data_IF_227016561253
#
_entry.id   IF_227016561253
#
_cell.length_a   1.000
_cell.length_b   1.000
_cell.length_c   1.000
_cell.angle_alpha   90.00
_cell.angle_beta   90.00
_cell.angle_gamma   90.00
#
_symmetry.space_group_name_H-M   'P 1'
#
loop_
_entity.id
_entity.type
_entity.pdbx_description
1 polymer ?
#
# COMPACT_ATOMS: atom_id res chain seq x y z
N UNK A 1 4.14 -42.28 -49.52
CA UNK A 1 5.61 -41.54 -48.74
C UNK A 1 4.57 -40.96 -47.76
N UNK A 2 4.80 -42.18 -46.14
CA UNK A 2 4.82 -41.47 -45.17
C UNK A 2 5.07 -40.72 -44.89
N UNK A 3 4.58 -39.28 -44.23
CA UNK A 3 4.77 -38.27 -43.54
C UNK A 3 4.79 -39.03 -41.98
N UNK A 4 6.38 -39.08 -41.46
CA UNK A 4 6.86 -39.19 -40.18
C UNK A 4 6.14 -38.29 -39.42
N UNK A 5 5.24 -38.27 -38.53
CA UNK A 5 4.70 -36.87 -37.90
C UNK A 5 5.79 -37.13 -36.79
N UNK A 6 6.29 -36.07 -36.13
CA UNK A 6 7.29 -35.27 -35.81
C UNK A 6 6.48 -35.84 -33.80
N UNK A 7 7.00 -36.78 -32.42
CA UNK A 7 6.82 -37.18 -31.67
C UNK A 7 6.43 -35.83 -30.42
N UNK A 8 5.11 -35.74 -30.05
CA UNK A 8 4.83 -34.60 -29.72
C UNK A 8 6.16 -34.08 -28.45
N UNK A 9 6.84 -34.58 -27.65
CA UNK A 9 7.66 -34.57 -26.89
C UNK A 9 9.12 -33.80 -27.30
N UNK A 10 9.47 -34.69 -29.38
CA UNK A 10 10.28 -33.49 -29.57
C UNK A 10 9.91 -32.42 -30.10
N UNK A 11 8.78 -31.86 -30.16
CA UNK A 11 8.49 -30.31 -30.61
C UNK A 11 8.26 -29.31 -29.59
N UNK A 12 8.21 -29.95 -28.50
CA UNK A 12 8.29 -29.12 -26.82
C UNK A 12 9.96 -28.89 -26.57
N UNK A 13 10.45 -29.63 -26.50
CA UNK A 13 11.70 -29.57 -26.57
C UNK A 13 12.44 -28.74 -27.40
N UNK A 14 11.76 -29.15 -28.91
CA UNK A 14 12.26 -27.49 -30.09
C UNK A 14 12.01 -26.58 -29.22
N UNK A 15 10.51 -26.49 -28.92
CA UNK A 15 9.76 -25.01 -28.29
C UNK A 15 10.84 -24.26 -27.24
N UNK A 16 10.66 -25.43 -26.25
CA UNK A 16 11.66 -24.82 -25.01
C UNK A 16 13.07 -24.22 -25.35
N UNK A 17 13.68 -24.77 -26.53
CA UNK A 17 14.85 -24.53 -27.34
C UNK A 17 15.27 -23.24 -28.00
N UNK A 18 14.08 -22.99 -28.34
CA UNK A 18 14.37 -21.72 -29.37
C UNK A 18 13.45 -20.43 -28.12
N UNK A 19 12.99 -21.70 -27.45
CA UNK A 19 12.38 -20.21 -26.33
C UNK A 19 13.93 -19.67 -25.34
N UNK A 20 14.58 -20.97 -24.70
CA UNK A 20 15.78 -20.34 -24.43
C UNK A 20 16.98 -19.64 -24.96
N UNK A 21 16.98 -19.89 -26.53
CA UNK A 21 17.83 -19.29 -27.54
C UNK A 21 17.41 -18.30 -27.60
N UNK A 22 15.80 -17.55 -27.34
CA UNK A 22 15.24 -15.95 -28.19
C UNK A 22 15.59 -15.55 -26.47
N UNK A 23 15.62 -15.82 -25.05
CA UNK A 23 16.03 -15.14 -23.86
C UNK A 23 17.75 -14.87 -24.10
N UNK A 24 18.46 -15.77 -24.67
CA UNK A 24 20.27 -15.50 -24.49
C UNK A 24 20.32 -14.55 -25.62
N UNK A 25 19.69 -14.76 -26.56
CA UNK A 25 19.99 -13.25 -27.59
C UNK A 25 19.53 -12.06 -27.45
N UNK A 26 18.38 -12.13 -26.70
CA UNK A 26 17.79 -10.65 -25.93
C UNK A 26 18.94 -10.06 -24.90
N UNK A 27 19.47 -11.06 -24.09
CA UNK A 27 20.55 -11.04 -22.80
C UNK A 27 21.87 -10.28 -23.88
N UNK A 28 22.41 -10.74 -25.08
CA UNK A 28 23.57 -10.39 -25.77
C UNK A 28 22.88 -9.30 -26.41
N UNK A 29 21.94 -8.62 -26.82
CA UNK A 29 21.39 -7.48 -27.56
C UNK A 29 21.81 -6.16 -26.49
N UNK A 30 21.95 -6.12 -25.24
CA UNK A 30 22.04 -4.88 -24.72
C UNK A 30 20.99 -4.22 -24.44
N UNK A 31 19.83 -5.18 -24.39
CA UNK A 31 17.79 -4.45 -24.20
C UNK A 31 17.71 -4.76 -23.03
N UNK A 32 17.89 -4.04 -22.04
CA UNK A 32 17.51 -4.68 -20.57
C UNK A 32 15.83 -4.93 -21.03
N UNK A 33 15.86 -6.32 -20.58
CA UNK A 33 14.38 -6.48 -20.10
C UNK A 33 13.74 -5.87 -19.02
N UNK A 34 12.11 -5.20 -19.14
CA UNK A 34 11.57 -4.66 -18.11
C UNK A 34 11.68 -5.92 -16.75
N UNK A 35 11.78 -7.03 -17.36
CA UNK A 35 11.92 -8.44 -16.36
C UNK A 35 12.93 -8.51 -15.58
N UNK A 36 14.28 -8.11 -16.21
CA UNK A 36 15.69 -7.96 -15.77
C UNK A 36 15.00 -6.81 -14.76
N UNK A 37 14.76 -5.99 -14.43
CA UNK A 37 14.08 -4.69 -12.98
C UNK A 37 13.68 -5.69 -11.99
N UNK A 38 12.95 -6.66 -12.22
CA UNK A 38 12.31 -7.43 -11.18
C UNK A 38 13.15 -8.22 -10.49
N UNK A 39 13.75 -8.03 -9.20
CA UNK A 39 14.19 -8.64 -8.12
C UNK A 39 13.55 -9.76 -7.77
N UNK A 40 14.26 -11.00 -7.59
CA UNK A 40 13.76 -12.20 -7.05
C UNK A 40 12.52 -11.88 -5.43
N UNK A 41 12.14 -12.62 -4.96
CA UNK A 41 11.49 -12.34 -3.66
C UNK A 41 12.20 -12.27 -2.16
N UNK A 42 13.33 -13.01 -2.62
CA UNK A 42 14.38 -13.18 -1.73
C UNK A 42 15.05 -11.74 -1.58
N UNK A 43 15.36 -11.12 -2.58
CA UNK A 43 16.17 -9.80 -3.07
C UNK A 43 16.15 -8.93 -2.75
N UNK A 44 14.23 -8.77 -3.01
CA UNK A 44 13.26 -8.12 -2.61
C UNK A 44 13.57 -7.34 -0.80
N UNK A 45 13.30 -7.67 -0.41
CA UNK A 45 13.96 -7.11 0.88
C UNK A 45 15.15 -6.28 1.28
N UNK A 46 15.44 -4.96 1.11
CA UNK A 46 16.41 -4.64 1.80
C UNK A 46 17.06 -4.79 2.94
N UNK A 47 16.43 -5.14 3.55
CA UNK A 47 16.90 -5.78 5.35
C UNK A 47 16.20 -6.89 5.82
N UNK A 48 16.76 -8.46 5.46
CA UNK A 48 16.04 -9.36 6.07
C UNK A 48 15.79 -9.35 7.33
N UNK A 49 16.24 -8.53 8.41
CA UNK A 49 15.85 -8.79 9.79
C UNK A 49 14.85 -8.26 10.38
N UNK A 50 13.77 -7.41 9.01
CA UNK A 50 12.80 -6.52 9.58
C UNK A 50 11.51 -7.11 8.75
N UNK A 51 11.27 -8.83 7.93
CA UNK A 51 10.74 -9.03 7.75
C UNK A 51 9.92 -10.30 9.34
N UNK A 52 10.43 -10.21 10.38
CA UNK A 52 10.11 -10.54 11.42
C UNK A 52 9.31 -9.84 12.16
N UNK A 53 9.21 -8.47 11.99
CA UNK A 53 8.73 -7.38 12.76
C UNK A 53 7.31 -6.83 12.70
N UNK A 54 7.06 -6.11 13.46
CA UNK A 54 5.30 -5.91 13.30
C UNK A 54 4.72 -5.38 12.04
N UNK A 55 3.75 -5.45 11.61
CA UNK A 55 3.41 -5.19 10.19
C UNK A 55 3.51 -3.40 10.34
N UNK A 56 3.20 -2.92 11.43
CA UNK A 56 3.50 -1.79 11.70
C UNK A 56 4.72 -0.87 11.25
N UNK A 57 6.23 -1.57 11.95
CA UNK A 57 7.30 -1.87 11.16
C UNK A 57 8.32 -1.41 10.22
N UNK A 58 6.75 -2.64 9.73
CA UNK A 58 7.19 -2.53 8.04
C UNK A 58 6.12 -1.93 6.95
N UNK A 59 4.85 -1.21 8.03
CA UNK A 59 4.90 -0.27 6.74
C UNK A 59 5.66 0.98 5.95
N UNK A 60 5.02 1.44 4.84
CA UNK A 60 5.78 2.45 4.22
C UNK A 60 5.97 3.45 4.99
N UNK A 61 7.09 4.15 5.02
CA UNK A 61 7.56 5.57 5.44
C UNK A 61 6.80 6.77 4.53
N UNK A 62 6.69 7.78 4.95
CA UNK A 62 6.22 8.78 4.81
C UNK A 62 7.27 9.48 4.32
N UNK A 63 7.23 10.16 3.12
CA UNK A 63 8.61 10.98 3.15
C UNK A 63 8.33 12.60 2.71
N UNK A 64 8.70 13.28 3.07
CA UNK A 64 8.97 14.54 2.98
C UNK A 64 7.80 15.53 3.91
N UNK A 65 6.65 15.91 3.47
CA UNK A 65 6.06 16.53 4.23
C UNK A 65 4.86 15.79 4.34
N UNK A 66 4.44 14.29 3.86
CA UNK A 66 3.40 13.17 4.29
C UNK A 66 3.56 12.96 6.20
N UNK A 67 2.09 11.97 5.92
CA UNK A 67 1.74 11.55 7.18
C UNK A 67 1.42 10.15 6.72
N UNK A 68 1.51 9.06 7.26
CA UNK A 68 0.74 7.94 7.18
C UNK A 68 -0.07 7.42 8.36
N UNK A 69 -1.53 7.44 7.94
CA UNK A 69 -2.72 7.00 8.52
C UNK A 69 -2.95 5.65 7.84
N UNK A 70 -3.81 5.56 9.10
CA UNK A 70 -5.02 4.32 9.42
C UNK A 70 -6.44 4.95 9.56
N UNK A 71 -7.17 5.00 8.08
CA UNK A 71 -9.00 5.29 8.42
C UNK A 71 -9.50 4.47 8.88
N UNK A 72 -10.28 4.88 9.89
CA UNK A 72 -11.06 4.08 10.99
C UNK A 72 -12.36 3.72 10.48
N UNK A 73 -13.00 2.58 10.82
CA UNK A 73 -13.42 1.41 9.35
C UNK A 73 -14.97 1.48 10.71
N UNK A 74 -15.12 2.05 11.56
CA UNK A 74 -16.05 2.34 12.54
C UNK A 74 -15.93 0.91 13.67
N UNK A 75 -17.38 0.60 14.13
CA UNK A 75 -17.73 -0.69 15.20
C UNK A 75 -17.92 -1.54 14.49
N UNK A 76 -18.10 -1.65 13.41
CA UNK A 76 -18.76 -2.50 12.61
C UNK A 76 -20.12 -3.24 12.83
N UNK A 77 -20.95 -2.78 13.86
CA UNK A 77 -22.29 -2.95 14.83
C UNK A 77 -23.16 -1.62 14.78
N UNK A 78 -23.90 -2.00 14.37
CA UNK A 78 -25.11 -0.80 14.64
C UNK A 78 -25.40 -0.59 16.25
N UNK A 79 -25.93 0.15 16.16
CA UNK A 79 -26.60 0.46 17.64
C UNK A 79 -27.69 -0.50 18.39
N UNK A 80 -28.34 -1.38 17.21
CA UNK A 80 -29.06 -2.42 17.83
C UNK A 80 -28.04 -3.57 17.76
N UNK A 81 -27.15 -3.64 17.50
CA UNK A 81 -26.09 -4.90 17.59
C UNK A 81 -26.31 -5.89 16.66
N UNK A 82 -26.72 -5.64 15.65
CA UNK A 82 -26.53 -6.24 14.35
C UNK A 82 -24.94 -5.80 13.70
N UNK A 83 -24.40 -6.84 13.44
CA UNK A 83 -22.85 -6.98 12.48
C UNK A 83 -23.40 -6.64 11.46
N UNK A 84 -22.55 -5.30 10.95
CA UNK A 84 -22.15 -5.14 9.32
C UNK A 84 -21.82 -6.34 8.45
N UNK A 85 -22.02 -6.40 7.20
CA UNK A 85 -21.32 -7.46 6.12
C UNK A 85 -20.10 -6.56 5.67
N UNK A 86 -18.71 -7.28 5.91
CA UNK A 86 -17.47 -6.87 5.13
C UNK A 86 -17.15 -5.56 4.24
N UNK A 87 -18.46 -6.00 3.10
CA UNK A 87 -18.26 -4.96 2.21
C UNK A 87 -19.28 -3.72 2.36
N UNK A 88 -19.56 -3.34 3.50
CA UNK A 88 -20.64 -2.48 3.77
C UNK A 88 -19.34 -1.76 4.66
N UNK A 89 -18.92 -2.48 5.57
CA UNK A 89 -17.81 -1.83 6.64
C UNK A 89 -16.64 -1.67 5.31
N UNK A 90 -16.31 -1.89 4.63
CA UNK A 90 -15.40 -1.33 3.77
C UNK A 90 -15.43 -0.19 3.07
N UNK A 91 -16.90 0.12 2.37
CA UNK A 91 -17.61 0.73 1.87
C UNK A 91 -17.62 2.28 2.60
N UNK A 92 -18.04 2.03 3.99
CA UNK A 92 -17.75 3.16 5.10
C UNK A 92 -16.30 3.19 5.44
N UNK A 93 -15.43 2.79 5.60
CA UNK A 93 -13.67 3.21 5.65
C UNK A 93 -13.18 3.78 4.13
N UNK A 94 -14.08 3.75 2.98
CA UNK A 94 -13.69 4.48 2.34
C UNK A 94 -14.07 5.53 2.23
N UNK A 95 -16.17 6.19 3.01
CA UNK A 95 -16.15 7.52 3.27
C UNK A 95 -15.79 8.03 4.64
N UNK A 96 -14.97 7.64 5.20
CA UNK A 96 -14.80 8.27 6.32
C UNK A 96 -14.05 9.00 6.24
N UNK A 97 -13.68 9.96 6.97
CA UNK A 97 -13.50 11.20 7.37
C UNK A 97 -12.23 11.08 8.48
N UNK A 98 -12.57 10.14 9.31
CA UNK A 98 -11.45 9.91 10.34
C UNK A 98 -10.48 9.21 10.17
N UNK A 99 -9.19 9.20 11.01
CA UNK A 99 -7.75 8.43 9.97
C UNK A 99 -7.35 8.54 11.78
N UNK A 100 -6.50 7.72 12.28
CA UNK A 100 -5.52 7.58 12.95
C UNK A 100 -3.80 7.41 12.73
N UNK A 101 -2.94 8.46 12.91
CA UNK A 101 -1.83 8.60 12.39
C UNK A 101 -0.89 7.57 13.18
N UNK A 102 -0.06 7.24 11.37
CA UNK A 102 0.53 5.80 12.52
C UNK A 102 2.49 6.19 12.43
N UNK A 103 2.67 7.54 10.91
CA UNK A 103 3.54 7.84 11.07
C UNK A 103 3.74 9.27 10.63
N UNK A 104 4.76 9.99 10.66
CA UNK A 104 4.84 11.55 10.55
C UNK A 104 6.20 11.35 9.44
N UNK A 105 5.78 12.11 8.26
CA UNK A 105 7.09 12.41 7.61
C UNK A 105 8.24 13.11 7.81
N UNK A 106 9.82 13.13 7.52
CA UNK A 106 10.40 13.95 8.27
C UNK A 106 10.60 15.91 8.35
N UNK A 107 9.73 15.79 7.28
CA UNK A 107 9.41 17.33 7.17
C UNK A 107 8.31 17.85 7.23
N UNK A 108 6.95 17.40 7.72
CA UNK A 108 5.83 17.29 8.22
C UNK A 108 5.78 18.48 9.08
N UNK A 109 5.13 19.43 9.08
CA UNK A 109 5.28 20.44 10.12
C UNK A 109 6.20 21.35 10.18
N UNK A 110 7.50 21.22 9.49
CA UNK A 110 8.32 22.04 9.45
C UNK A 110 8.44 22.98 9.35
N UNK A 111 7.27 23.58 8.06
CA UNK A 111 7.14 25.39 7.53
C UNK A 111 7.05 26.09 8.53
N UNK A 112 6.98 26.79 9.49
CA UNK A 112 6.57 27.68 10.13
C UNK A 112 6.03 28.73 9.95
N UNK A 113 5.82 29.34 8.62
CA UNK A 113 5.45 30.03 7.98
C UNK A 113 3.90 29.55 7.50
N UNK A 114 3.73 28.38 7.56
CA UNK A 114 2.19 27.18 7.34
C UNK A 114 1.65 27.16 8.45
N UNK A 115 2.34 26.33 9.47
CA UNK A 115 1.97 25.72 10.74
C UNK A 115 2.21 26.61 11.55
N UNK A 116 2.69 27.93 11.45
CA UNK A 116 3.34 28.54 13.16
C UNK A 116 4.13 27.81 13.83
N UNK A 117 4.74 27.35 13.70
CA UNK A 117 6.42 26.46 14.49
C UNK A 117 5.35 25.38 14.84
N UNK A 118 4.49 25.06 15.38
CA UNK A 118 3.93 23.74 15.67
C UNK A 118 2.79 22.46 14.79
N UNK A 119 3.42 21.39 15.34
CA UNK A 119 2.71 20.07 14.17
C UNK A 119 0.97 20.28 14.93
N UNK A 120 0.16 20.27 13.89
CA UNK A 120 -0.95 20.41 13.81
C UNK A 120 -1.64 18.60 14.46
N UNK A 121 -1.02 17.59 14.04
CA UNK A 121 -0.77 16.29 15.02
C UNK A 121 -0.10 16.09 14.72
N UNK A 122 0.52 14.41 15.57
CA UNK A 122 1.29 14.07 15.99
C UNK A 122 1.27 12.39 15.88
N UNK A 123 2.10 11.53 15.57
CA UNK A 123 2.11 9.74 15.70
C UNK A 123 1.14 9.52 17.23
N UNK A 124 0.12 8.68 17.09
CA UNK A 124 -0.94 8.06 18.03
C UNK A 124 -2.43 9.00 17.53
N UNK A 125 -2.39 10.07 17.37
CA UNK A 125 -3.31 11.09 17.27
C UNK A 125 -4.49 10.91 16.07
N UNK A 126 -6.07 11.11 16.80
CA UNK A 126 -6.65 10.67 15.83
C UNK A 126 -7.34 12.14 15.37
N UNK A 127 -7.45 12.52 13.85
CA UNK A 127 -7.56 13.41 12.84
C UNK A 127 -8.65 13.09 12.13
N UNK A 128 -9.27 14.54 11.75
CA UNK A 128 -10.08 14.65 10.89
C UNK A 128 -9.19 14.53 9.39
N UNK A 129 -9.76 14.34 8.32
CA UNK A 129 -9.12 14.23 6.99
C UNK A 129 -10.49 14.39 5.97
N UNK A 130 -9.83 14.96 4.86
CA UNK A 130 -10.95 14.98 3.81
C UNK A 130 -11.16 13.52 3.28
N UNK A 131 -12.27 13.33 2.40
CA UNK A 131 -12.67 11.60 2.13
C UNK A 131 -11.55 11.66 1.25
N UNK A 132 -11.47 12.48 0.17
CA UNK A 132 -10.65 11.48 -0.66
C UNK A 132 -9.43 12.44 -0.86
N UNK A 133 -9.19 12.67 0.40
CA UNK A 133 -7.31 13.24 1.20
C UNK A 133 -6.33 11.89 0.83
N UNK A 134 -5.37 12.12 0.03
CA UNK A 134 -4.07 11.46 -0.23
C UNK A 134 -4.33 9.82 -1.04
N UNK A 135 -2.88 9.39 -1.01
CA UNK A 135 -2.85 7.76 -1.59
C UNK A 135 -3.50 6.84 -0.79
N UNK A 136 -3.83 5.75 -1.31
CA UNK A 136 -4.70 4.60 -1.08
C UNK A 136 -3.86 3.31 -0.88
N UNK A 137 -3.90 2.59 -0.35
CA UNK A 137 -2.81 1.43 -0.43
C UNK A 137 -3.34 0.50 0.36
N UNK A 138 -3.93 -0.51 0.29
CA UNK A 138 -4.08 -2.17 0.30
C UNK A 138 -2.77 -2.75 0.94
N UNK A 139 -3.15 -3.23 2.09
CA UNK A 139 -2.06 -4.07 2.81
C UNK A 139 -2.42 -5.87 2.43
N UNK A 140 -1.24 -6.55 2.80
CA UNK A 140 -1.55 -7.99 2.09
C UNK A 140 -2.46 -8.91 2.94
N UNK A 141 -2.75 -8.49 4.61
CA UNK A 141 -3.70 -8.53 5.35
C UNK A 141 -5.27 -7.92 5.20
N UNK A 142 -5.49 -7.16 4.08
CA UNK A 142 -6.59 -6.94 3.70
C UNK A 142 -6.91 -5.45 4.30
N UNK A 143 -5.80 -4.62 5.08
CA UNK A 143 -5.84 -3.38 5.61
C UNK A 143 -5.84 -2.28 4.81
N UNK A 144 -6.62 -1.22 5.05
CA UNK A 144 -6.26 0.02 4.15
C UNK A 144 -5.66 0.93 5.17
N UNK A 145 -4.77 1.80 4.57
CA UNK A 145 -3.71 2.67 4.74
C UNK A 145 -4.01 3.55 3.59
N UNK A 146 -3.69 4.95 4.28
CA UNK A 146 -3.52 6.31 2.96
C UNK A 146 -2.23 6.98 3.65
N UNK A 147 -1.64 7.53 2.62
CA UNK A 147 -0.31 8.53 2.64
C UNK A 147 -1.12 10.05 2.24
N UNK A 148 -1.20 10.84 3.12
CA UNK A 148 -1.68 12.49 3.03
C UNK A 148 -0.63 13.08 2.98
N UNK A 149 -0.91 14.63 2.40
CA UNK A 149 -0.28 15.47 3.32
C UNK A 149 -0.13 16.31 4.45
N UNK A 150 0.66 16.99 4.94
CA UNK A 150 0.50 17.30 6.42
C UNK A 150 -0.76 18.13 6.44
N UNK A 151 -0.94 19.28 5.22
CA UNK A 151 -1.70 20.38 5.46
C UNK A 151 -3.91 19.55 4.66
N UNK A 152 -3.62 18.51 4.79
CA UNK A 152 -4.72 17.85 4.11
C UNK A 152 -5.27 17.44 5.88
N UNK A 153 -4.71 17.51 7.04
CA UNK A 153 -5.16 17.15 8.44
C UNK A 153 -6.39 18.75 8.45
N UNK A 154 -7.80 18.26 8.72
CA UNK A 154 -8.70 18.89 8.86
C UNK A 154 -8.78 20.12 10.69
N UNK A 155 -8.97 18.78 10.88
CA UNK A 155 -8.82 18.22 12.66
C UNK A 155 -8.25 17.58 13.42
N UNK A 156 -8.27 17.62 14.86
CA UNK A 156 -8.08 16.44 15.48
C UNK A 156 -9.11 16.35 16.66
N UNK A 157 -9.32 14.76 16.97
CA UNK A 157 -10.47 14.44 17.62
C UNK A 157 -9.87 13.85 19.19
N UNK A 158 -10.70 13.81 20.02
CA UNK A 158 -10.38 12.36 20.72
C UNK A 158 -11.10 10.94 20.92
N UNK A 159 -11.85 11.14 20.84
CA UNK A 159 -12.49 9.58 20.08
C UNK A 159 -13.11 9.53 18.48
N UNK A 160 -12.68 8.86 17.94
CA UNK A 160 -13.02 8.28 16.90
C UNK A 160 -14.96 8.13 16.89
N UNK A 161 -15.34 7.71 17.83
CA UNK A 161 -16.55 7.28 17.90
C UNK A 161 -17.59 8.35 18.02
N UNK A 162 -16.76 9.82 18.61
CA UNK A 162 -17.87 10.97 18.22
C UNK A 162 -18.10 11.39 17.07
N UNK A 163 -17.18 10.80 16.18
CA UNK A 163 -17.80 11.66 14.58
C UNK A 163 -18.67 10.08 13.58
N UNK A 164 -19.89 11.04 13.66
CA UNK A 164 -20.94 9.30 12.51
C UNK A 164 -19.75 9.72 10.41
N UNK A 165 -20.00 8.69 10.48
CA UNK A 165 -19.36 8.65 8.87
C UNK A 165 -20.88 9.50 8.32
N UNK A 166 -20.88 10.11 7.04
CA UNK A 166 -22.32 10.28 6.70
C UNK A 166 -22.11 9.72 5.40
#
# INVERSE_FOLDING_TARGET
>A
MSDLAVPKHIEAERKAQKEAQKIEENKTNGKASIQDAYIEPQERVLDPSLINNSLLERMPEPTGWRLLVLPYKGKGVTEGGIVLPDTLVDREALATVVAYVLKVGPLAYKDSNKFGGEPWCQTKDWVLIGRYAGARFKLDDGGEVRIINDDEVIGTILDPDDIQSL
#
